data_IF_405516376111
#
_entry.id   IF_405516376111
#
_cell.length_a   1.000
_cell.length_b   1.000
_cell.length_c   1.000
_cell.angle_alpha   90.00
_cell.angle_beta   90.00
_cell.angle_gamma   90.00
#
_symmetry.space_group_name_H-M   'P 1'
#
loop_
_entity.id
_entity.type
_entity.pdbx_description
1 polymer ?
#
# COMPACT_ATOMS: atom_id res chain seq x y z
N UNK A 1 -12.03 9.61 -5.91
CA UNK A 1 -11.84 8.83 -4.42
C UNK A 1 -10.65 9.77 -3.90
N UNK A 2 -9.81 10.73 -3.89
CA UNK A 2 -9.02 11.07 -3.05
C UNK A 2 -10.10 11.73 -1.45
N UNK A 3 -11.21 12.11 -1.76
CA UNK A 3 -11.86 13.04 -0.99
C UNK A 3 -12.39 11.78 0.36
N UNK A 4 -12.82 10.51 -0.15
CA UNK A 4 -13.64 9.94 0.50
C UNK A 4 -12.43 9.04 1.19
N UNK A 5 -11.36 8.20 0.74
CA UNK A 5 -10.18 7.61 0.84
C UNK A 5 -9.47 8.83 2.19
N UNK A 6 -9.33 9.92 2.13
CA UNK A 6 -9.10 10.63 2.66
C UNK A 6 -10.04 10.88 4.30
N UNK A 7 -11.18 10.68 3.83
CA UNK A 7 -12.08 10.51 5.58
C UNK A 7 -11.70 9.28 6.06
N UNK A 8 -11.81 8.48 5.28
CA UNK A 8 -11.46 7.00 5.78
C UNK A 8 -9.94 7.38 6.06
N UNK A 9 -9.17 7.61 6.14
CA UNK A 9 -7.75 7.74 6.63
C UNK A 9 -7.94 8.47 8.18
N UNK A 10 -8.13 9.55 8.03
CA UNK A 10 -8.44 10.47 9.00
C UNK A 10 -9.16 9.80 10.22
N UNK A 11 -11.03 9.10 10.01
CA UNK A 11 -11.67 8.27 10.88
C UNK A 11 -10.72 7.27 11.69
N UNK A 12 -10.00 6.65 10.58
CA UNK A 12 -9.16 5.40 11.33
C UNK A 12 -7.73 5.80 12.07
N UNK A 13 -7.11 7.19 11.72
CA UNK A 13 -6.30 7.63 12.77
C UNK A 13 -6.94 8.04 14.03
N UNK A 14 -8.51 8.54 14.01
CA UNK A 14 -8.73 9.18 15.59
C UNK A 14 -9.28 7.72 16.00
N UNK A 15 -9.94 6.51 15.70
CA UNK A 15 -10.19 5.44 16.53
C UNK A 15 -9.65 5.31 17.46
N UNK A 16 -8.16 5.54 17.48
CA UNK A 16 -7.66 5.35 18.93
C UNK A 16 -7.28 3.94 19.37
N UNK A 17 -7.58 3.37 20.54
CA UNK A 17 -7.27 2.25 21.42
C UNK A 17 -8.91 1.61 21.37
N UNK A 18 -9.11 0.30 20.65
CA UNK A 18 -10.61 0.04 21.23
C UNK A 18 -10.80 -0.71 22.42
N UNK A 19 -11.61 -0.40 23.33
CA UNK A 19 -11.74 -1.43 24.41
C UNK A 19 -12.36 -2.20 24.64
N UNK A 20 -12.24 -3.85 24.73
CA UNK A 20 -13.49 -4.75 24.71
C UNK A 20 -13.20 -5.44 25.51
N UNK A 21 -14.11 -7.02 26.10
CA UNK A 21 -14.08 -7.97 26.80
C UNK A 21 -14.27 -9.15 26.01
N UNK A 22 -13.78 -10.23 26.52
CA UNK A 22 -14.08 -11.28 26.03
C UNK A 22 -13.87 -12.14 27.06
N UNK A 23 -14.57 -12.69 27.62
CA UNK A 23 -14.45 -13.45 29.01
C UNK A 23 -14.73 -12.57 30.04
N UNK A 24 -13.52 -12.98 31.28
CA UNK A 24 -13.37 -12.10 32.17
C UNK A 24 -12.43 -11.48 31.64
N UNK A 25 -11.81 -10.87 30.66
CA UNK A 25 -10.18 -9.99 29.86
C UNK A 25 -11.35 -8.69 29.71
N UNK A 26 -10.73 -7.61 29.87
CA UNK A 26 -10.84 -6.22 29.31
C UNK A 26 -9.49 -6.23 28.55
N UNK A 27 -9.73 -6.29 27.01
CA UNK A 27 -8.64 -6.10 26.01
C UNK A 27 -8.62 -4.78 25.58
N UNK A 28 -7.47 -4.21 25.73
CA UNK A 28 -7.04 -2.76 24.54
C UNK A 28 -6.35 -3.28 23.28
N UNK A 29 -7.22 -2.64 22.46
CA UNK A 29 -6.58 -3.16 21.11
C UNK A 29 -5.98 -1.45 20.00
N UNK A 30 -5.38 -1.93 19.50
CA UNK A 30 -4.99 -0.70 18.28
C UNK A 30 -5.30 -0.82 17.12
N UNK A 31 -5.62 -0.07 16.23
CA UNK A 31 -6.55 -0.53 14.74
C UNK A 31 -5.11 -0.07 13.92
N UNK A 32 -5.16 -0.72 13.02
CA UNK A 32 -3.59 -0.16 11.74
C UNK A 32 -4.68 -0.92 10.25
N UNK A 33 -4.20 0.19 9.46
CA UNK A 33 -4.06 -0.06 8.24
C UNK A 33 -3.18 -0.40 7.45
N UNK A 34 -2.37 -2.16 7.38
CA UNK A 34 -1.49 -2.60 6.85
C UNK A 34 -1.66 -2.55 5.10
N UNK A 35 -3.02 -3.24 4.83
CA UNK A 35 -3.01 -3.25 2.97
C UNK A 35 -4.10 -2.44 2.84
N UNK A 36 -4.43 -2.65 1.35
CA UNK A 36 -5.62 -1.93 0.38
C UNK A 36 -5.58 -3.38 -0.89
N UNK A 37 -6.53 -4.16 -1.01
CA UNK A 37 -6.39 -5.06 -2.14
C UNK A 37 -7.42 -3.93 -2.59
N UNK A 38 -6.80 -3.70 -3.94
CA UNK A 38 -7.67 -2.99 -4.91
C UNK A 38 -6.66 -3.29 -6.53
N UNK A 39 -8.10 -3.25 -7.41
CA UNK A 39 -6.84 -3.38 -8.91
C UNK A 39 -6.05 -2.28 -9.03
N UNK A 40 -5.77 -2.21 -10.49
CA UNK A 40 -4.96 -1.30 -10.80
C UNK A 40 -5.37 -0.13 -10.87
N UNK A 41 -6.47 -0.16 -12.07
CA UNK A 41 -7.52 1.32 -11.94
C UNK A 41 -7.67 2.00 -10.53
N UNK A 42 -7.93 1.48 -9.31
CA UNK A 42 -8.51 2.06 -8.50
C UNK A 42 -7.48 2.33 -7.69
N UNK A 43 -6.24 1.37 -7.91
CA UNK A 43 -5.21 1.49 -7.16
C UNK A 43 -4.43 3.16 -7.73
N UNK A 44 -4.26 3.66 -9.15
CA UNK A 44 -4.07 4.13 -9.34
C UNK A 44 -4.63 5.58 -9.16
N UNK A 45 -6.17 5.50 -8.49
CA UNK A 45 -6.80 7.08 -8.21
C UNK A 45 -6.60 7.00 -6.64
N UNK A 46 -6.50 5.77 -5.69
CA UNK A 46 -6.16 5.68 -4.25
C UNK A 46 -4.75 6.75 -4.24
N UNK A 47 -3.79 6.42 -5.24
CA UNK A 47 -2.31 6.35 -4.89
C UNK A 47 -2.14 8.43 -5.61
N UNK A 48 -3.31 9.02 -6.28
CA UNK A 48 -2.88 10.02 -7.08
C UNK A 48 -1.62 9.95 -7.77
N UNK A 49 -1.89 8.76 -8.96
CA UNK A 49 -1.21 8.36 -9.74
C UNK A 49 -1.41 7.79 -11.47
N UNK A 50 -0.67 8.25 -12.18
CA UNK A 50 -0.88 7.60 -13.59
C UNK A 50 -1.48 6.47 -13.40
N UNK A 51 -2.62 5.88 -14.43
CA UNK A 51 -2.82 4.16 -14.63
C UNK A 51 -1.42 3.48 -14.82
N UNK A 52 -2.01 2.35 -14.98
CA UNK A 52 -1.17 1.46 -15.74
C UNK A 52 -0.60 1.48 -16.79
N UNK A 53 -1.12 2.08 -17.62
CA UNK A 53 -1.36 2.22 -19.18
C UNK A 53 -0.29 4.16 -19.88
N UNK A 54 0.28 4.79 -18.38
CA UNK A 54 1.06 5.76 -18.09
C UNK A 54 2.57 4.90 -18.43
N UNK A 55 3.65 5.74 -19.03
CA UNK A 55 5.03 5.78 -19.08
C UNK A 55 5.49 4.80 -17.57
N UNK A 56 5.22 5.16 -16.54
CA UNK A 56 5.45 5.32 -15.24
C UNK A 56 4.34 4.30 -14.69
N UNK A 57 3.88 2.85 -14.86
CA UNK A 57 2.64 2.54 -14.75
C UNK A 57 3.22 1.45 -13.43
N UNK A 58 3.91 0.49 -13.75
CA UNK A 58 4.33 0.13 -12.52
C UNK A 58 4.11 0.56 -10.99
N UNK A 59 3.71 0.23 -9.92
CA UNK A 59 3.97 0.89 -8.67
C UNK A 59 5.33 0.06 -8.34
N UNK A 60 6.08 -0.60 -8.65
CA UNK A 60 7.28 -1.28 -7.59
C UNK A 60 7.97 -0.95 -8.39
N UNK A 61 8.36 -1.34 -9.98
CA UNK A 61 9.40 -0.74 -10.36
C UNK A 61 9.78 0.37 -11.24
N UNK A 62 10.72 1.03 -11.48
CA UNK A 62 10.97 2.32 -12.72
C UNK A 62 11.17 1.81 -13.36
N UNK A 63 10.48 1.23 -14.64
CA UNK A 63 10.44 0.52 -15.69
C UNK A 63 10.00 1.63 -17.04
N UNK A 64 10.44 2.17 -17.35
CA UNK A 64 10.06 3.15 -18.49
C UNK A 64 9.03 2.53 -19.93
N UNK A 65 7.71 2.44 -19.94
CA UNK A 65 7.21 2.27 -20.76
C UNK A 65 7.46 2.93 -22.45
N UNK A 66 7.48 2.08 -23.21
CA UNK A 66 7.21 2.91 -25.04
C UNK A 66 6.48 2.85 -25.36
N UNK A 67 5.98 3.83 -25.93
CA UNK A 67 4.73 4.03 -26.78
C UNK A 67 5.04 3.16 -28.53
N UNK A 68 3.99 2.60 -28.59
CA UNK A 68 4.10 1.42 -29.59
C UNK A 68 2.87 1.16 -29.95
N UNK A 69 2.39 1.45 -31.51
CA UNK A 69 1.20 1.74 -32.06
C UNK A 69 0.21 2.47 -31.31
N UNK A 70 0.45 3.77 -30.64
CA UNK A 70 -0.25 4.38 -29.66
C UNK A 70 -0.86 3.76 -28.48
N UNK A 71 0.13 2.37 -28.19
CA UNK A 71 -0.26 1.74 -27.13
C UNK A 71 1.30 2.00 -25.90
N UNK A 72 1.35 2.08 -24.21
CA UNK A 72 2.34 1.99 -23.95
C UNK A 72 2.73 0.55 -23.82
N UNK A 73 3.79 0.36 -23.99
CA UNK A 73 4.16 -1.31 -23.88
C UNK A 73 5.53 -1.63 -22.61
N UNK A 74 5.57 -2.35 -22.28
CA UNK A 74 7.04 -2.70 -21.57
C UNK A 74 7.64 -3.39 -21.78
N UNK A 75 8.63 -3.25 -22.94
CA UNK A 75 9.22 -4.17 -23.44
C UNK A 75 10.68 -4.95 -22.60
N UNK A 76 10.80 -6.60 -22.91
CA UNK A 76 11.79 -6.95 -21.82
C UNK A 76 13.38 -5.88 -22.39
N UNK A 77 13.87 -5.30 -21.75
CA UNK A 77 15.01 -4.72 -22.09
C UNK A 77 16.61 -5.70 -22.12
N UNK A 78 16.74 -7.06 -21.19
CA UNK A 78 17.86 -7.73 -20.48
C UNK A 78 18.04 -6.86 -19.15
N UNK A 79 17.86 -6.34 -18.45
CA UNK A 79 18.30 -5.36 -17.30
C UNK A 79 16.91 -5.42 -16.64
N UNK A 80 16.82 -5.46 -15.34
CA UNK A 80 15.72 -5.09 -14.20
C UNK A 80 15.68 -3.68 -14.49
N UNK A 81 14.84 -2.86 -14.32
CA UNK A 81 14.71 -1.12 -13.29
C UNK A 81 14.80 -1.45 -12.10
N UNK A 82 15.34 -0.47 -11.67
CA UNK A 82 15.39 -0.60 -9.94
C UNK A 82 14.18 -0.50 -9.32
N UNK A 83 13.70 -0.62 -8.03
CA UNK A 83 12.48 -0.36 -7.39
C UNK A 83 12.60 0.76 -7.02
N UNK A 84 11.59 1.14 -6.68
CA UNK A 84 11.08 2.24 -5.92
C UNK A 84 11.02 2.16 -4.65
N UNK A 85 11.91 2.59 -4.34
CA UNK A 85 11.57 3.21 -2.78
C UNK A 85 11.11 4.36 -1.75
N UNK A 86 10.53 4.34 -0.59
CA UNK A 86 9.64 5.23 -0.10
C UNK A 86 10.10 6.28 -0.35
N UNK A 87 11.31 7.01 0.06
CA UNK A 87 11.79 8.02 -0.15
C UNK A 87 11.30 8.65 -1.18
N UNK A 88 11.89 8.48 -2.73
CA UNK A 88 11.66 8.13 -3.83
C UNK A 88 10.01 8.51 -4.23
N UNK A 89 9.37 7.95 -3.69
CA UNK A 89 8.08 7.74 -3.90
C UNK A 89 7.15 9.20 -3.35
N UNK A 90 7.54 9.92 -2.14
CA UNK A 90 7.49 10.85 -1.69
C UNK A 90 8.23 12.08 -2.34
N UNK A 91 9.43 12.28 -2.59
CA UNK A 91 9.83 12.98 -2.88
C UNK A 91 8.98 13.23 -4.64
N UNK A 92 9.11 12.55 -4.96
CA UNK A 92 7.76 12.95 -6.60
C UNK A 92 6.60 12.71 -6.31
N UNK A 93 6.02 12.56 -5.39
CA UNK A 93 5.16 13.01 -4.82
C UNK A 93 4.91 14.80 -4.82
N UNK A 94 5.43 15.16 -3.73
CA UNK A 94 6.22 16.41 -3.28
C UNK A 94 6.38 17.29 -4.19
N UNK A 95 7.32 16.96 -5.28
CA UNK A 95 7.52 17.57 -6.96
C UNK A 95 6.59 17.63 -7.49
N UNK A 96 5.71 16.76 -7.62
CA UNK A 96 4.36 16.56 -8.55
C UNK A 96 3.78 17.86 -8.20
N UNK A 97 3.46 18.04 -6.69
CA UNK A 97 2.44 19.30 -6.43
C UNK A 97 3.26 20.74 -6.52
N UNK A 98 4.46 20.47 -6.26
CA UNK A 98 5.47 22.01 -6.11
C UNK A 98 5.28 22.41 -7.66
N UNK A 99 5.47 21.22 -8.89
CA UNK A 99 5.56 21.54 -10.11
C UNK A 99 4.41 21.78 -10.81
N UNK A 100 2.68 21.60 -10.39
CA UNK A 100 1.94 21.10 -10.81
C UNK A 100 1.89 20.38 -11.72
N UNK A 101 2.97 19.46 -12.35
CA UNK A 101 2.87 18.50 -13.15
C UNK A 101 3.23 17.02 -12.40
N UNK A 102 2.78 16.14 -13.21
CA UNK A 102 3.22 14.77 -13.37
C UNK A 102 4.28 14.34 -13.15
N UNK A 103 5.35 14.44 -11.83
CA UNK A 103 6.30 13.50 -11.77
C UNK A 103 6.56 11.69 -11.49
N UNK A 104 7.35 10.90 -12.72
CA UNK A 104 7.25 9.58 -12.77
C UNK A 104 5.55 9.36 -13.06
N UNK A 105 4.88 9.04 -12.00
CA UNK A 105 3.79 8.94 -12.53
C UNK A 105 2.79 9.56 -11.38
N UNK A 106 3.22 10.26 -10.59
CA UNK A 106 2.29 10.98 -9.18
C UNK A 106 1.86 12.17 -9.60
N UNK A 107 0.91 12.27 -9.85
CA UNK A 107 0.36 13.80 -9.25
C UNK A 107 0.28 15.13 -8.27
N UNK A 108 1.07 14.48 -7.68
CA UNK A 108 0.82 15.15 -5.74
C UNK A 108 0.71 13.82 -5.24
N UNK A 109 0.81 14.66 -4.06
CA UNK A 109 0.47 13.77 -2.49
C UNK A 109 -0.74 12.81 -2.39
N UNK A 110 -0.45 11.53 -2.32
CA UNK A 110 -1.66 10.71 -1.66
C UNK A 110 -2.23 10.61 -0.80
N UNK A 111 -3.56 10.42 -0.23
CA UNK A 111 -4.27 10.72 1.39
C UNK A 111 -4.05 9.66 2.12
N UNK A 112 -3.26 8.13 1.58
CA UNK A 112 -2.74 7.23 2.21
C UNK A 112 -1.23 7.65 2.49
N UNK A 113 -0.16 8.82 1.70
CA UNK A 113 1.10 8.98 1.92
C UNK A 113 0.76 9.80 3.04
N UNK A 114 1.03 9.23 4.22
CA UNK A 114 1.24 9.61 5.47
C UNK A 114 3.05 9.80 6.27
N UNK A 115 3.23 11.58 5.99
CA UNK A 115 4.96 11.39 6.48
C UNK A 115 4.70 10.71 8.17
N UNK A 116 4.16 10.67 9.02
CA UNK A 116 3.95 9.68 9.97
C UNK A 116 3.55 8.66 10.18
N UNK A 117 3.38 7.71 9.37
CA UNK A 117 3.01 6.52 9.11
C UNK A 117 4.44 5.96 8.56
N UNK A 118 5.54 5.75 9.63
CA UNK A 118 6.25 4.33 9.64
C UNK A 118 5.92 3.03 9.47
N UNK A 119 4.95 2.61 8.69
CA UNK A 119 4.68 1.45 8.89
C UNK A 119 6.33 0.42 7.97
N UNK A 120 6.93 0.03 8.52
CA UNK A 120 8.09 -0.45 8.01
C UNK A 120 7.22 -1.42 7.16
N UNK A 121 7.46 -1.34 5.77
CA UNK A 121 7.51 -2.30 4.98
C UNK A 121 8.71 -3.24 5.46
N UNK A 122 8.07 -3.84 6.09
CA UNK A 122 9.76 -4.80 6.76
C UNK A 122 9.12 -6.05 5.45
N UNK A 123 9.91 -6.45 4.82
CA UNK A 123 10.03 -7.78 4.28
C UNK A 123 10.51 -8.43 5.33
N UNK A 124 9.28 -8.90 5.36
CA UNK A 124 9.54 -9.64 6.84
C UNK A 124 10.36 -11.37 6.80
N UNK A 125 11.38 -11.70 6.80
CA UNK A 125 12.04 -12.76 6.26
C UNK A 125 11.24 -13.76 7.17
N UNK A 126 10.47 -14.87 6.05
CA UNK A 126 9.61 -15.74 6.25
C UNK A 126 10.25 -16.47 7.22
N UNK A 127 10.92 -16.37 8.27
CA UNK A 127 11.44 -17.19 9.47
C UNK A 127 10.99 -16.92 10.95
N UNK A 128 10.54 -17.73 11.65
CA UNK A 128 10.04 -17.58 12.74
C UNK A 128 8.41 -18.21 12.89
N UNK A 129 7.89 -18.42 12.17
CA UNK A 129 6.68 -18.95 12.20
C UNK A 129 6.87 -20.53 12.47
N UNK A 130 6.73 -21.62 12.87
CA UNK A 130 7.02 -22.72 13.01
C UNK A 130 5.99 -23.54 11.56
N UNK A 131 7.09 -24.14 10.43
CA UNK A 131 6.11 -24.87 9.66
C UNK A 131 5.53 -25.93 10.14
N UNK A 132 4.54 -26.50 9.89
CA UNK A 132 3.54 -27.14 10.67
C UNK A 132 2.11 -27.13 10.40
N UNK A 133 1.83 -26.14 9.50
CA UNK A 133 0.26 -26.44 8.47
C UNK A 133 -0.12 -25.39 7.15
N UNK A 134 -0.05 -25.67 6.34
CA UNK A 134 -1.21 -25.14 5.01
C UNK A 134 0.13 -25.73 3.75
N UNK A 135 0.07 -26.54 3.56
CA UNK A 135 0.53 -27.20 2.28
C UNK A 135 -0.65 -26.40 0.68
N UNK A 136 0.58 -25.89 -0.42
CA UNK A 136 -0.16 -25.51 -1.21
C UNK A 136 -1.25 -24.94 -1.49
N UNK A 137 -1.29 -23.39 -2.16
CA UNK A 137 -1.55 -22.75 -2.50
C UNK A 137 -0.75 -21.86 -3.83
N UNK A 138 -0.52 -22.26 -4.55
CA UNK A 138 -0.04 -22.50 -5.91
C UNK A 138 -1.57 -20.95 -6.28
N UNK A 139 -0.91 -19.55 -6.80
CA UNK A 139 -1.30 -18.75 -7.73
C UNK A 139 -2.49 -18.90 -8.65
N UNK A 140 -3.94 -19.16 -8.30
CA UNK A 140 -4.60 -18.75 -9.37
C UNK A 140 -6.04 -18.31 -8.68
N UNK A 141 -6.57 -17.77 -9.19
CA UNK A 141 -7.65 -16.97 -9.01
C UNK A 141 -8.08 -16.34 -7.42
N UNK A 142 -8.02 -14.75 -7.75
CA UNK A 142 -8.19 -14.08 -6.79
C UNK A 142 -9.28 -13.03 -6.88
N UNK A 143 -10.68 -13.49 -7.39
CA UNK A 143 -11.51 -13.21 -7.32
C UNK A 143 -11.82 -12.92 -5.48
N UNK A 144 -12.35 -11.89 -4.42
CA UNK A 144 -12.64 -11.52 -3.86
C UNK A 144 -11.37 -11.75 -2.60
N UNK A 145 -10.96 -10.66 -2.48
CA UNK A 145 -10.15 -10.76 -1.23
C UNK A 145 -10.38 -9.46 -0.66
N UNK A 146 -11.51 -9.48 0.55
CA UNK A 146 -11.34 -7.96 1.79
C UNK A 146 -10.17 -7.63 2.11
N UNK A 147 -10.27 -6.11 2.42
CA UNK A 147 -9.90 -5.34 3.15
C UNK A 147 -9.16 -6.18 4.45
N UNK A 148 -7.40 -6.68 4.52
CA UNK A 148 -7.23 -6.68 5.61
C UNK A 148 -7.01 -6.08 6.78
N UNK A 149 -8.02 -5.71 7.75
CA UNK A 149 -7.54 -5.02 8.79
C UNK A 149 -6.97 -6.16 10.09
N UNK A 150 -5.44 -5.56 10.23
CA UNK A 150 -5.22 -6.42 10.77
C UNK A 150 -5.09 -6.06 12.54
N UNK A 151 -5.70 -6.64 13.56
CA UNK A 151 -5.91 -5.93 14.74
C UNK A 151 -4.67 -6.88 15.28
N UNK A 152 -3.80 -5.86 15.83
CA UNK A 152 -2.54 -6.41 16.83
C UNK A 152 -3.01 -6.10 18.48
N UNK A 153 -3.50 -6.63 18.58
CA UNK A 153 -3.77 -7.13 20.12
C UNK A 153 -2.71 -7.36 20.92
N UNK A 154 -2.55 -6.44 22.06
CA UNK A 154 -1.14 -6.65 22.97
C UNK A 154 -1.72 -6.14 24.38
N UNK A 155 -1.68 -7.91 24.86
CA UNK A 155 -1.96 -7.99 26.45
C UNK A 155 -1.03 -7.22 27.38
N UNK A 156 -1.13 -6.11 27.74
CA UNK A 156 -0.58 -5.36 28.66
C UNK A 156 -0.99 -6.06 29.74
N UNK A 157 -0.25 -7.10 30.84
CA UNK A 157 -0.63 -7.47 32.21
C UNK A 157 0.10 -6.44 33.02
N UNK A 158 -0.76 -5.30 33.66
CA UNK A 158 -0.41 -4.63 34.50
C UNK A 158 -0.29 -5.18 35.88
N UNK A 159 1.12 -5.32 36.69
CA UNK A 159 1.79 -5.97 37.64
C UNK A 159 0.76 -5.02 38.39
#
# INVERSE_FOLDING_TARGET
MHIFIRRFVEEVKDIGTVVWSHAEDIIKSKVHVVLCCVDAPARASILNMKQFNGYYGCSWCLEKGTCVDGSVKYLHCGHLAPDRSRGRVLDAMRKAQDEEVAVERFKGPSPLADPAAAIPVTNRTANEVPMSATKHATYKDTSCLLACVTQLATASAES
#
